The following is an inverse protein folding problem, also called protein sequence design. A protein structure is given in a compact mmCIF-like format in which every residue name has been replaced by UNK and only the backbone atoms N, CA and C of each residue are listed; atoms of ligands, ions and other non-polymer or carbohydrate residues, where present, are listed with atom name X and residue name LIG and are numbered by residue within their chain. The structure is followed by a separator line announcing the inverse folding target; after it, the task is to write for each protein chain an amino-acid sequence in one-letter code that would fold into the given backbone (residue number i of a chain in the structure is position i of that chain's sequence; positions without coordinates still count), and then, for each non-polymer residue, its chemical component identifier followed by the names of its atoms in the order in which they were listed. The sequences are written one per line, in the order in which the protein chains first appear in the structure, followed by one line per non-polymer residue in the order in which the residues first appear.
data_IF_555650252313
#
_entry.id   IF_555650252313
#
_cell.length_a   1.000
_cell.length_b   1.000
_cell.length_c   1.000
_cell.angle_alpha   90.00
_cell.angle_beta   90.00
_cell.angle_gamma   90.00
#
_symmetry.space_group_name_H-M   'P 1'
#
loop_
_entity.id
_entity.type
_entity.pdbx_description
1 polymer ?
#
# COMPACT_ATOMS: atom_id res chain seq x y z
N UNK A 1 -0.77 68.14 20.28
CA UNK A 1 -1.53 67.41 20.78
C UNK A 1 -2.00 66.02 21.14
N UNK A 2 -2.54 65.51 21.62
CA UNK A 2 -2.09 64.84 22.82
C UNK A 2 -1.47 63.49 23.00
N UNK A 3 -0.42 62.92 23.80
CA UNK A 3 -0.05 61.59 23.88
C UNK A 3 -1.03 61.11 24.07
N UNK A 4 -1.21 58.97 24.32
CA UNK A 4 -1.33 58.24 25.31
C UNK A 4 -0.89 57.05 24.61
N UNK A 5 0.29 56.41 24.81
CA UNK A 5 0.61 56.41 25.89
C UNK A 5 -0.16 55.15 26.70
N UNK A 6 0.91 53.65 27.38
CA UNK A 6 0.13 52.79 28.54
C UNK A 6 -0.56 52.01 27.76
N UNK A 7 -0.26 50.56 28.63
CA UNK A 7 0.72 50.16 29.86
C UNK A 7 0.93 48.48 29.76
N UNK A 8 2.02 48.07 29.99
CA UNK A 8 2.15 46.95 30.38
C UNK A 8 1.07 46.43 31.90
N UNK A 9 0.94 45.26 32.08
CA UNK A 9 0.29 44.47 33.01
C UNK A 9 -0.62 43.29 32.60
N UNK A 10 -0.44 41.67 33.08
CA UNK A 10 0.46 41.55 34.57
C UNK A 10 0.28 39.99 34.42
N UNK A 11 1.27 39.53 34.58
CA UNK A 11 1.41 37.97 34.81
C UNK A 11 0.43 37.62 36.51
N UNK A 12 -0.86 36.64 36.62
CA UNK A 12 -1.12 36.20 37.63
C UNK A 12 -0.87 34.84 37.46
N UNK A 13 0.40 34.29 38.55
CA UNK A 13 0.63 32.85 38.95
C UNK A 13 -0.44 32.46 39.67
N UNK A 14 -1.26 31.66 38.84
CA UNK A 14 -2.21 30.93 39.62
C UNK A 14 -2.00 29.22 39.35
N UNK A 15 -1.23 28.95 40.46
CA UNK A 15 -1.19 27.22 40.56
C UNK A 15 -2.79 27.19 41.10
N UNK A 16 -2.81 26.10 40.45
CA UNK A 16 -4.02 25.21 40.94
C UNK A 16 -4.07 23.38 40.05
N UNK A 17 -3.55 23.03 41.77
CA UNK A 17 -3.55 21.40 41.71
C UNK A 17 -5.24 21.03 41.62
N UNK A 18 -5.56 20.50 41.06
CA UNK A 18 -6.71 19.26 41.16
C UNK A 18 -7.48 18.93 40.21
N UNK A 19 -7.43 17.34 40.23
CA UNK A 19 -8.48 16.84 39.32
C UNK A 19 -8.16 16.42 38.59
N UNK A 20 -7.41 15.53 38.21
CA UNK A 20 -7.47 13.55 37.17
C UNK A 20 -8.36 13.67 37.48
N UNK A 21 -10.03 14.06 36.68
CA UNK A 21 -11.10 13.24 36.28
C UNK A 21 -11.13 12.52 35.40
N UNK A 22 -10.73 11.51 35.03
CA UNK A 22 -10.99 10.85 33.90
C UNK A 22 -11.31 11.16 32.77
N UNK A 23 -10.87 11.58 31.62
CA UNK A 23 -11.38 11.50 30.03
C UNK A 23 -11.45 10.37 30.09
N UNK A 24 -12.99 9.75 29.18
CA UNK A 24 -13.02 8.66 28.26
C UNK A 24 -11.88 8.28 27.65
N UNK A 25 -11.79 6.98 27.28
CA UNK A 25 -10.69 6.49 26.53
C UNK A 25 -10.20 7.11 25.61
N UNK A 26 -8.74 7.38 25.13
CA UNK A 26 -8.20 7.79 24.18
C UNK A 26 -8.58 6.34 23.05
N UNK A 27 -9.57 6.82 22.23
CA UNK A 27 -9.63 5.42 21.09
C UNK A 27 -8.14 4.67 20.37
N UNK A 28 -7.88 3.82 21.09
CA UNK A 28 -6.73 2.83 20.40
C UNK A 28 -6.41 3.03 19.07
N UNK A 29 -5.70 3.85 18.43
CA UNK A 29 -5.97 4.35 16.94
C UNK A 29 -6.19 2.96 16.24
N UNK A 30 -7.15 3.01 15.52
CA UNK A 30 -7.39 1.48 14.74
C UNK A 30 -5.75 0.95 14.30
N UNK A 31 -5.97 -0.13 14.80
CA UNK A 31 -4.67 -1.05 14.25
C UNK A 31 -4.81 -1.26 12.73
N UNK A 32 -4.21 0.06 12.14
CA UNK A 32 -4.26 0.18 10.26
C UNK A 32 -2.85 -1.10 10.35
N UNK A 33 -3.61 -1.76 9.58
CA UNK A 33 -2.31 -2.80 8.76
C UNK A 33 -1.91 -2.35 7.72
N UNK A 34 -1.23 -2.99 6.94
CA UNK A 34 -0.53 -2.77 6.06
C UNK A 34 0.15 -3.73 4.89
N UNK A 35 -0.25 -4.04 3.52
CA UNK A 35 0.47 -5.30 2.93
C UNK A 35 1.14 -4.26 1.90
N UNK A 36 2.33 -5.15 0.50
CA UNK A 36 2.23 -5.03 -0.31
C UNK A 36 3.09 -3.14 -0.69
N UNK A 37 3.86 -3.25 0.64
CA UNK A 37 4.88 -2.06 0.39
C UNK A 37 6.11 -2.02 -0.68
N UNK A 38 6.29 -1.33 -1.24
CA UNK A 38 7.68 -1.47 -2.22
C UNK A 38 8.29 -0.20 -2.85
N UNK A 39 9.10 -0.08 -2.78
CA UNK A 39 10.20 0.37 -3.38
C UNK A 39 9.93 0.55 -4.97
N UNK A 40 10.09 1.55 -6.17
CA UNK A 40 9.92 1.30 -7.25
C UNK A 40 10.22 2.67 -7.89
N UNK A 41 10.28 2.19 -9.43
CA UNK A 41 10.74 3.59 -9.81
C UNK A 41 11.74 4.46 -9.71
N UNK A 42 12.77 3.43 -9.44
CA UNK A 42 13.97 4.05 -8.83
C UNK A 42 14.80 4.98 -10.09
N UNK A 43 15.31 6.33 -9.78
CA UNK A 43 16.07 7.07 -11.14
C UNK A 43 17.22 7.82 -10.68
N UNK A 44 17.99 8.46 -11.24
CA UNK A 44 18.62 9.29 -10.79
C UNK A 44 18.51 10.26 -9.71
N UNK A 45 16.98 10.49 -9.53
CA UNK A 45 16.66 11.96 -8.94
C UNK A 45 14.92 11.33 -8.04
N UNK A 46 14.92 10.17 -8.58
CA UNK A 46 13.62 9.86 -8.12
C UNK A 46 13.27 8.22 -7.69
N UNK A 47 12.09 8.26 -7.30
CA UNK A 47 11.87 7.03 -6.55
C UNK A 47 9.68 6.65 -6.36
N UNK A 48 9.74 5.51 -6.02
CA UNK A 48 8.37 5.75 -5.84
C UNK A 48 8.15 4.81 -4.66
N UNK A 49 7.18 5.10 -3.43
CA UNK A 49 7.13 4.21 -2.79
C UNK A 49 5.53 4.16 -2.22
N UNK A 50 4.93 2.83 -2.17
CA UNK A 50 3.78 2.26 -2.46
C UNK A 50 3.30 1.21 -1.60
N UNK A 51 2.57 0.80 -1.01
CA UNK A 51 1.59 0.75 0.05
C UNK A 51 0.02 -0.15 -0.37
N UNK A 52 -0.68 -0.99 0.76
CA UNK A 52 -2.28 -0.88 0.54
C UNK A 52 -2.10 -1.14 2.25
N UNK A 53 -3.73 -0.35 2.58
CA UNK A 53 -3.74 -0.58 3.88
C UNK A 53 -5.00 -1.31 4.14
N UNK A 54 -5.55 -1.92 5.49
CA UNK A 54 -6.54 -2.68 5.33
C UNK A 54 -8.07 -1.24 5.79
N UNK A 55 -7.63 -0.02 5.82
CA UNK A 55 -8.49 0.81 6.16
C UNK A 55 -8.41 1.95 5.29
N UNK A 56 -9.45 2.58 4.61
CA UNK A 56 -9.33 4.21 4.38
C UNK A 56 -8.74 5.08 4.63
N UNK A 57 -7.73 5.33 4.21
CA UNK A 57 -6.80 6.59 5.18
C UNK A 57 -6.60 8.27 4.10
N UNK A 58 -6.61 9.21 4.56
CA UNK A 58 -5.96 10.23 3.69
C UNK A 58 -4.62 11.10 3.93
N UNK A 59 -4.50 11.05 5.32
CA UNK A 59 -2.95 11.15 5.72
C UNK A 59 -1.97 10.22 5.77
N UNK A 60 -1.18 10.52 4.37
CA UNK A 60 -0.30 9.67 3.79
C UNK A 60 1.28 10.63 3.51
N UNK A 61 1.82 9.45 4.12
CA UNK A 61 3.16 10.54 3.66
C UNK A 61 4.55 9.43 3.59
N UNK A 62 5.43 10.04 3.44
CA UNK A 62 6.85 9.31 3.38
C UNK A 62 8.24 10.42 3.63
N UNK A 63 8.74 9.70 5.11
CA UNK A 63 9.86 11.14 5.14
C UNK A 63 10.64 9.79 4.69
N UNK A 64 11.85 10.66 4.03
CA UNK A 64 13.42 10.18 3.41
C UNK A 64 14.31 11.02 4.23
N UNK A 65 15.55 10.45 4.52
CA UNK A 65 16.57 10.75 4.83
C UNK A 65 18.06 10.32 4.07
N UNK A 66 19.08 11.18 4.32
CA UNK A 66 20.32 10.96 3.50
C UNK A 66 21.05 11.32 4.73
N UNK A 67 22.65 11.44 4.51
CA UNK A 67 23.73 12.14 5.44
C UNK A 67 23.35 12.87 5.87
N UNK A 68 22.97 14.05 5.13
CA UNK A 68 22.49 15.30 5.29
C UNK A 68 21.41 16.44 4.44
N UNK A 69 20.15 15.46 4.71
CA UNK A 69 19.11 15.63 4.14
C UNK A 69 17.81 14.75 4.96
N UNK A 70 16.96 15.62 4.70
CA UNK A 70 15.21 15.03 5.64
C UNK A 70 14.22 15.88 4.60
N UNK A 71 13.30 14.95 3.74
CA UNK A 71 12.21 15.22 3.15
C UNK A 71 11.53 14.11 3.58
N UNK A 72 10.07 15.23 3.25
CA UNK A 72 8.59 14.53 3.43
C UNK A 72 7.70 14.59 2.12
N UNK A 73 7.40 13.86 1.68
CA UNK A 73 6.44 13.84 0.54
C UNK A 73 4.99 13.10 1.00
N UNK A 74 4.17 13.99 0.41
CA UNK A 74 2.79 13.28 0.79
C UNK A 74 1.99 12.59 -0.53
N UNK A 75 1.21 11.55 0.06
CA UNK A 75 0.74 11.20 -1.49
C UNK A 75 -0.59 12.51 -1.69
N UNK A 76 -0.77 12.60 -3.33
CA UNK A 76 -0.89 13.77 -4.07
C UNK A 76 -2.50 13.54 -3.82
N UNK A 77 -3.12 12.40 -4.04
CA UNK A 77 -4.69 11.86 -3.44
C UNK A 77 -4.79 11.97 -2.04
N UNK A 78 -6.02 12.97 -1.96
CA UNK A 78 -6.44 13.65 -0.78
C UNK A 78 -7.98 12.92 -0.07
N UNK A 79 -8.30 12.18 -0.95
CA UNK A 79 -9.14 11.35 -0.45
C UNK A 79 -9.04 9.96 -0.06
N UNK A 80 -10.10 9.42 0.76
CA UNK A 80 -10.23 8.32 1.40
C UNK A 80 -9.71 7.12 0.37
N UNK A 81 -8.62 6.35 0.67
CA UNK A 81 -7.84 5.04 -0.15
C UNK A 81 -7.29 4.16 0.89
N UNK A 82 -7.43 2.85 0.08
CA UNK A 82 -6.62 2.10 0.96
C UNK A 82 -5.41 1.93 0.02
N UNK A 83 -5.14 2.13 -0.83
CA UNK A 83 -3.83 2.24 -1.90
C UNK A 83 -3.56 3.28 -2.03
N UNK A 84 -2.04 3.22 -1.76
CA UNK A 84 -1.52 4.52 -1.50
C UNK A 84 -0.18 4.40 -2.32
N UNK A 85 0.35 5.76 -2.82
CA UNK A 85 1.50 5.91 -3.30
C UNK A 85 2.44 6.97 -3.59
N UNK A 86 3.41 7.45 -2.88
CA UNK A 86 4.00 9.04 -3.00
C UNK A 86 5.71 8.70 -4.01
N UNK A 87 5.35 9.76 -4.78
CA UNK A 87 6.67 10.08 -5.62
C UNK A 87 7.30 10.78 -4.81
N UNK A 88 8.83 10.50 -4.64
CA UNK A 88 10.10 10.93 -4.15
C UNK A 88 10.79 11.47 -5.33
N UNK A 89 10.49 12.93 -5.14
CA UNK A 89 11.89 13.68 -6.06
C UNK A 89 12.96 14.94 -5.65
N UNK A 90 13.41 14.86 -6.69
CA UNK A 90 14.54 15.89 -6.00
C UNK A 90 15.96 15.22 -5.31
N UNK A 91 16.10 13.26 -5.58
CA UNK A 91 17.09 12.51 -5.02
C UNK A 91 18.17 12.87 -5.47
N UNK A 92 19.37 13.33 -4.67
CA UNK A 92 20.82 12.41 -5.42
C UNK A 92 20.98 11.65 -5.86
N UNK A 93 21.90 11.32 -7.20
CA UNK A 93 21.96 10.30 -7.90
C UNK A 93 23.61 9.26 -7.27
N UNK A 94 23.04 7.78 -6.66
CA UNK A 94 23.91 7.18 -6.53
C UNK A 94 24.13 7.37 -5.07
N UNK A 95 22.91 7.86 -4.52
CA UNK A 95 22.97 8.27 -3.06
C UNK A 95 22.07 7.12 -2.37
N UNK A 96 22.61 6.33 -0.71
CA UNK A 96 21.48 5.46 -0.21
C UNK A 96 20.39 6.60 0.81
N UNK A 97 19.50 6.00 0.78
CA UNK A 97 18.30 6.84 1.28
C UNK A 97 17.67 5.46 2.41
N UNK A 98 17.34 6.53 3.63
CA UNK A 98 16.40 5.45 4.40
C UNK A 98 15.32 6.03 4.54
N UNK A 99 14.41 5.57 4.95
CA UNK A 99 12.77 6.01 4.87
C UNK A 99 12.18 5.50 5.87
N UNK A 100 10.93 6.27 6.16
CA UNK A 100 9.56 5.28 6.96
C UNK A 100 8.31 6.16 6.03
N UNK A 101 7.43 5.82 6.63
CA UNK A 101 6.27 6.04 6.22
C UNK A 101 4.78 6.42 6.84
N UNK A 102 3.94 6.96 6.47
CA UNK A 102 2.48 6.66 7.17
C UNK A 102 1.20 6.80 6.87
N UNK A 103 0.50 6.70 6.88
CA UNK A 103 -1.20 6.22 6.80
C UNK A 103 -2.27 6.18 8.01
N UNK A 104 -2.62 7.31 7.53
CA UNK A 104 -3.88 7.55 9.19
C UNK A 104 -2.85 7.43 10.47
N UNK A 105 -2.06 8.00 10.33
CA UNK A 105 -1.12 8.23 12.03
C UNK A 105 -0.68 7.43 12.18
N UNK A 106 -0.62 6.08 11.36
CA UNK A 106 0.10 5.06 12.05
C UNK A 106 1.38 5.24 10.92
N UNK A 107 2.57 5.12 11.85
CA UNK A 107 3.79 5.07 11.61
C UNK A 107 4.84 3.31 11.33
N UNK A 108 5.50 3.44 9.99
CA UNK A 108 6.32 1.73 10.01
C UNK A 108 7.27 2.33 9.39
N UNK A 109 8.33 1.89 10.25
CA UNK A 109 10.20 2.00 10.04
C UNK A 109 10.80 0.88 10.53
N UNK A 110 10.39 -0.56 9.99
CA UNK A 110 10.83 -1.58 9.88
C UNK A 110 11.59 -1.90 11.59
N UNK A 111 10.35 -1.82 12.20
CA UNK A 111 10.85 -2.43 13.58
C UNK A 111 11.92 -1.13 14.59
N UNK A 112 11.81 -0.13 14.20
CA UNK A 112 12.60 0.86 14.80
C UNK A 112 13.76 1.50 14.14
N UNK A 113 13.91 0.58 12.96
CA UNK A 113 15.27 0.54 11.76
C UNK A 113 14.38 0.93 10.53
N UNK A 114 14.19 2.56 9.89
CA UNK A 114 14.15 2.68 8.88
C UNK A 114 14.19 1.89 7.84
N UNK A 115 13.59 1.93 6.80
CA UNK A 115 13.24 1.13 5.26
C UNK A 115 14.59 2.02 4.95
N UNK A 116 15.27 1.11 3.74
CA UNK A 116 16.43 1.27 2.76
C UNK A 116 16.10 1.36 1.36
N UNK A 117 16.83 2.39 0.38
CA UNK A 117 16.94 2.04 -0.83
C UNK A 117 18.14 2.98 -1.79
N UNK A 118 18.60 2.95 -2.60
CA UNK A 118 19.48 3.54 -3.34
C UNK A 118 19.31 4.09 -4.52
N UNK A 119 19.49 5.12 -5.20
CA UNK A 119 19.05 5.91 -6.64
C UNK A 119 20.15 5.04 -7.31
N UNK A 120 19.98 5.55 -8.71
CA UNK A 120 20.70 5.19 -9.46
C UNK A 120 22.00 6.19 -9.91
N UNK A 121 22.82 5.20 -10.23
CA UNK A 121 24.25 5.91 -10.44
C UNK A 121 24.41 6.83 -12.10
N UNK A 122 24.01 6.26 -13.25
CA UNK A 122 23.79 6.49 -14.31
C UNK A 122 22.55 6.04 -15.38
N UNK A 123 22.36 7.13 -15.89
CA UNK A 123 20.85 7.29 -16.68
C UNK A 123 21.33 6.51 -18.09
N UNK A 124 20.64 5.11 -18.41
CA UNK A 124 20.62 4.36 -19.97
C UNK A 124 19.46 5.43 -20.33
N UNK A 125 19.69 5.78 -21.49
CA UNK A 125 18.74 5.73 -22.54
C UNK A 125 17.81 4.64 -23.12
N UNK A 126 17.22 3.85 -22.72
CA UNK A 126 16.73 2.98 -23.73
C UNK A 126 15.20 3.78 -24.51
N UNK A 127 15.35 3.32 -26.04
CA UNK A 127 14.00 3.47 -26.89
C UNK A 127 12.97 3.48 -25.82
N UNK A 128 12.00 4.10 -25.57
CA UNK A 128 10.72 4.07 -24.79
C UNK A 128 9.96 2.46 -25.60
N UNK A 129 9.47 1.65 -24.74
CA UNK A 129 8.42 0.50 -25.10
C UNK A 129 7.60 0.63 -23.97
N UNK A 130 6.40 0.98 -24.09
CA UNK A 130 5.61 1.09 -23.49
C UNK A 130 3.54 0.10 -23.29
N UNK A 131 3.89 -0.54 -22.75
CA UNK A 131 2.66 -1.03 -22.35
C UNK A 131 1.99 -0.46 -21.49
N UNK A 132 0.19 -0.54 -21.71
CA UNK A 132 -1.30 0.09 -21.14
C UNK A 132 -2.35 -0.98 -21.14
N UNK A 133 -2.65 -0.87 -20.02
CA UNK A 133 -4.00 -1.40 -20.67
C UNK A 133 -5.17 -0.72 -19.38
N UNK A 134 -6.48 -0.97 -19.42
CA UNK A 134 -7.75 -0.51 -18.92
C UNK A 134 -8.10 -1.62 -17.76
N UNK A 135 -7.97 -1.00 -17.10
CA UNK A 135 -8.96 -2.05 -15.48
C UNK A 135 -10.45 -1.62 -15.27
N UNK A 136 -11.16 -2.42 -15.13
CA UNK A 136 -12.56 -2.93 -15.13
C UNK A 136 -12.88 -3.18 -13.98
N UNK A 137 -14.13 -3.14 -13.36
CA UNK A 137 -14.68 -4.46 -12.39
C UNK A 137 -15.37 -5.27 -13.28
N UNK A 138 -16.33 -5.95 -12.41
CA UNK A 138 -16.88 -6.84 -13.41
C UNK A 138 -18.13 -6.33 -13.79
N UNK A 139 -18.68 -5.37 -13.87
CA UNK A 139 -19.73 -4.56 -14.30
C UNK A 139 -18.96 -3.47 -15.52
N UNK A 140 -17.56 -3.48 -15.95
CA UNK A 140 -16.72 -3.18 -16.56
C UNK A 140 -17.04 -1.20 -16.35
N UNK A 141 -17.32 -1.33 -15.11
CA UNK A 141 -16.52 0.45 -14.42
C UNK A 141 -15.53 0.33 -14.38
N UNK A 142 -15.16 1.82 -15.03
CA UNK A 142 -13.37 1.55 -14.89
C UNK A 142 -12.98 1.98 -13.38
N UNK A 143 -11.57 1.28 -13.00
CA UNK A 143 -11.26 1.23 -11.67
C UNK A 143 -10.05 2.09 -11.52
N UNK A 144 -9.91 3.86 -10.93
CA UNK A 144 -8.72 4.12 -10.73
C UNK A 144 -8.11 3.70 -9.21
N UNK A 145 -6.79 3.97 -9.11
CA UNK A 145 -5.61 3.79 -7.99
C UNK A 145 -5.90 2.12 -8.15
N UNK A 146 -5.57 1.22 -8.94
CA UNK A 146 -5.19 0.06 -8.83
C UNK A 146 -3.71 0.21 -8.87
N UNK A 147 -3.07 -0.28 -8.13
CA UNK A 147 -1.36 -0.26 -8.06
C UNK A 147 -1.33 -1.88 -9.13
N UNK A 148 -0.57 -1.37 -10.01
CA UNK A 148 -0.37 -2.54 -11.38
C UNK A 148 1.77 -2.64 -11.03
N UNK A 149 1.36 -3.87 -10.59
CA UNK A 149 2.68 -4.25 -10.35
C UNK A 149 3.35 -5.53 -11.29
N UNK A 150 4.66 -5.21 -12.11
CA UNK A 150 4.63 -5.72 -13.25
C UNK A 150 6.28 -6.06 -12.90
N UNK A 151 6.27 -7.45 -12.93
CA UNK A 151 7.67 -8.32 -12.71
C UNK A 151 7.99 -9.02 -14.09
N UNK A 152 9.72 -9.14 -14.17
CA UNK A 152 9.64 -9.66 -15.64
C UNK A 152 10.77 -10.89 -14.99
N UNK A 153 11.25 -11.85 -15.49
CA UNK A 153 11.56 -13.38 -15.43
C UNK A 153 11.87 -14.08 -16.46
N UNK A 154 12.64 -15.14 -16.59
CA UNK A 154 12.65 -15.89 -17.74
C UNK A 154 11.50 -16.83 -17.88
N UNK A 155 10.88 -17.21 -19.08
CA UNK A 155 10.66 -18.54 -18.79
C UNK A 155 10.86 -20.05 -17.95
N UNK A 156 9.98 -19.81 -17.11
CA UNK A 156 10.86 -21.38 -15.98
C UNK A 156 11.45 -21.03 -14.52
N UNK A 157 11.54 -19.48 -14.75
CA UNK A 157 12.11 -18.98 -13.27
C UNK A 157 10.80 -18.93 -12.56
N UNK A 158 11.27 -18.69 -11.19
CA UNK A 158 10.57 -18.33 -10.23
C UNK A 158 9.97 -16.71 -10.46
N UNK A 159 9.05 -15.93 -10.25
CA UNK A 159 8.59 -14.84 -10.64
C UNK A 159 8.86 -13.96 -8.80
N UNK A 160 9.34 -14.84 -7.67
CA UNK A 160 9.79 -13.95 -6.41
C UNK A 160 11.38 -13.63 -6.86
N UNK A 161 11.69 -13.58 -8.16
CA UNK A 161 13.18 -13.64 -8.09
C UNK A 161 12.90 -11.95 -9.75
N UNK A 162 11.91 -12.17 -10.03
CA UNK A 162 11.51 -11.18 -11.05
C UNK A 162 11.33 -9.47 -10.32
N UNK A 163 12.16 -8.61 -11.43
CA UNK A 163 12.45 -7.44 -10.90
C UNK A 163 10.89 -6.22 -11.23
N UNK A 164 10.70 -5.52 -9.99
CA UNK A 164 9.33 -4.87 -9.83
C UNK A 164 9.40 -3.73 -10.49
N UNK A 165 8.33 -3.55 -11.33
CA UNK A 165 8.26 -2.01 -11.79
C UNK A 165 6.89 -1.81 -11.42
N UNK A 166 6.13 -0.87 -10.90
CA UNK A 166 4.97 -0.28 -10.15
C UNK A 166 4.45 1.09 -11.13
N UNK A 167 3.09 0.93 -11.69
CA UNK A 167 2.36 2.01 -11.99
C UNK A 167 1.13 1.85 -11.24
N UNK A 168 0.19 2.59 -11.26
CA UNK A 168 -0.80 3.14 -10.93
C UNK A 168 -2.06 3.02 -12.05
N UNK A 169 -2.90 2.71 -12.11
CA UNK A 169 -4.19 2.73 -12.84
C UNK A 169 -4.47 4.36 -12.51
N UNK A 170 -4.81 5.19 -13.66
CA UNK A 170 -5.30 6.70 -13.23
C UNK A 170 -4.20 7.94 -13.58
N UNK A 171 -2.72 7.57 -13.65
CA UNK A 171 -2.08 8.65 -14.12
C UNK A 171 -1.40 8.88 -15.33
N UNK A 172 -2.04 8.48 -16.23
CA UNK A 172 -0.93 8.30 -17.59
C UNK A 172 -2.15 9.01 -18.81
N UNK A 173 -3.66 8.56 -18.66
CA UNK A 173 -4.46 9.13 -20.25
C UNK A 173 -5.71 9.11 -20.30
N UNK A 174 -6.21 9.11 -18.48
CA UNK A 174 -7.55 8.76 -18.20
C UNK A 174 -8.26 8.10 -16.93
N UNK A 175 -9.00 7.63 -16.71
CA UNK A 175 -9.35 6.93 -15.70
C UNK A 175 -9.31 5.42 -15.63
N UNK A 176 -8.61 5.04 -14.86
CA UNK A 176 -8.73 3.33 -15.20
C UNK A 176 -7.00 2.82 -15.91
N UNK A 177 -7.01 3.12 -17.03
CA UNK A 177 -5.50 2.67 -17.64
C UNK A 177 -4.52 3.23 -16.63
N UNK A 178 -3.80 2.32 -16.87
CA UNK A 178 -2.15 2.65 -16.22
C UNK A 178 -0.92 2.40 -17.54
N UNK A 179 -0.33 2.79 -17.78
CA UNK A 179 0.65 3.32 -18.89
C UNK A 179 2.19 2.87 -17.94
N UNK A 180 3.12 2.03 -18.43
CA UNK A 180 4.26 1.95 -18.07
C UNK A 180 5.57 1.78 -19.27
N UNK A 181 6.76 2.35 -19.07
CA UNK A 181 7.33 1.74 -20.04
C UNK A 181 8.81 0.44 -19.47
N UNK A 182 8.07 -0.33 -20.08
CA UNK A 182 8.98 -1.24 -20.02
C UNK A 182 10.68 -1.82 -20.26
N UNK A 183 11.38 -0.37 -20.15
CA UNK A 183 12.60 -0.30 -20.71
C UNK A 183 13.53 -0.30 -19.27
N UNK A 184 12.46 0.71 -18.16
CA UNK A 184 13.19 1.16 -17.03
C UNK A 184 13.13 0.25 -15.92
N UNK A 185 13.36 -1.41 -16.20
CA UNK A 185 12.99 -2.42 -15.21
C UNK A 185 14.22 -2.21 -14.39
N UNK A 186 14.60 -2.08 -13.16
CA UNK A 186 15.96 -2.47 -12.30
C UNK A 186 16.00 -3.82 -11.87
N UNK A 187 17.59 -4.13 -11.89
CA UNK A 187 18.07 -5.47 -11.28
C UNK A 187 17.82 -5.39 -9.93
N UNK A 188 18.18 -6.83 -9.19
CA UNK A 188 18.44 -6.59 -7.58
C UNK A 188 19.45 -6.72 -7.45
N UNK A 189 20.45 -5.84 -8.21
CA UNK A 189 21.81 -5.44 -8.60
C UNK A 189 21.92 -3.87 -8.49
N UNK A 190 20.86 -3.28 -9.24
CA UNK A 190 20.89 -1.92 -9.34
C UNK A 190 21.07 -1.20 -10.73
N UNK A 191 21.20 -2.44 -11.52
CA UNK A 191 21.57 -2.27 -13.03
C UNK A 191 20.65 -2.26 -14.20
N UNK A 192 20.37 -1.74 -14.65
CA UNK A 192 19.10 -2.35 -16.18
C UNK A 192 18.55 -3.19 -16.84
N UNK A 193 17.54 -3.74 -16.78
CA UNK A 193 16.95 -5.12 -17.12
C UNK A 193 15.99 -4.88 -18.79
N UNK A 194 17.24 -5.20 -19.27
CA UNK A 194 16.24 -5.45 -20.75
C UNK A 194 15.68 -6.59 -21.13
N UNK A 195 14.31 -6.56 -21.41
CA UNK A 195 13.62 -7.77 -21.59
C UNK A 195 14.21 -8.37 -23.11
N UNK A 196 13.83 -9.81 -23.00
CA UNK A 196 14.77 -9.95 -24.08
C UNK A 196 13.48 -11.64 -24.62
N UNK A 197 14.39 -12.05 -25.80
CA UNK A 197 13.00 -13.25 -25.97
C UNK A 197 13.11 -14.49 -25.09
N UNK A 198 12.15 -14.69 -24.75
CA UNK A 198 12.16 -15.72 -23.43
C UNK A 198 11.47 -15.42 -22.24
N UNK A 199 11.71 -14.03 -22.36
CA UNK A 199 11.19 -13.39 -20.65
C UNK A 199 9.73 -13.16 -20.90
N UNK A 200 9.24 -13.60 -19.45
CA UNK A 200 7.93 -13.38 -19.19
C UNK A 200 7.33 -12.29 -18.49
N UNK A 201 6.51 -11.67 -18.65
CA UNK A 201 5.98 -10.40 -17.68
C UNK A 201 4.97 -10.72 -17.00
N UNK A 202 5.08 -10.80 -15.86
CA UNK A 202 3.81 -10.97 -14.49
C UNK A 202 3.19 -9.64 -14.59
N UNK A 203 1.94 -9.61 -14.54
CA UNK A 203 1.32 -8.20 -13.89
C UNK A 203 0.40 -8.77 -12.74
N UNK A 204 0.46 -7.92 -11.51
CA UNK A 204 -0.32 -8.10 -10.25
C UNK A 204 -0.88 -6.92 -10.25
N UNK A 205 -2.81 -6.73 -10.15
CA UNK A 205 -3.30 -5.59 -9.72
C UNK A 205 -3.84 -6.05 -8.47
N UNK A 206 -3.44 -4.50 -7.63
CA UNK A 206 -3.77 -4.75 -6.19
C UNK A 206 -4.36 -3.62 -5.87
N UNK A 207 -5.54 -3.67 -5.88
CA UNK A 207 -6.51 -2.62 -5.66
C UNK A 207 -7.15 -2.38 -4.38
N UNK A 208 -6.96 -3.59 -2.94
CA UNK A 208 -7.12 -3.24 -1.67
C UNK A 208 -6.36 -4.62 -0.86
N UNK A 209 -6.44 -4.47 0.30
CA UNK A 209 -5.50 -4.85 0.72
C UNK A 209 -5.08 -6.83 0.95
N UNK A 210 -6.47 -7.25 1.08
CA UNK A 210 -6.85 -8.91 0.77
C UNK A 210 -6.45 -9.64 -0.52
N UNK A 211 -6.77 -8.88 -1.86
CA UNK A 211 -6.24 -9.55 -3.23
C UNK A 211 -5.42 -9.00 -4.11
N UNK A 212 -4.45 -9.96 -4.45
CA UNK A 212 -3.79 -9.08 -5.78
C UNK A 212 -4.23 -10.01 -6.59
N UNK A 213 -5.03 -9.87 -7.91
CA UNK A 213 -5.38 -10.56 -8.69
C UNK A 213 -4.01 -10.32 -9.61
N UNK A 214 -3.06 -11.58 -9.96
CA UNK A 214 -2.37 -12.00 -10.61
C UNK A 214 -2.73 -12.14 -12.33
N UNK A 215 -1.68 -11.90 -13.08
CA UNK A 215 -2.26 -12.13 -14.87
C UNK A 215 -0.18 -12.74 -15.02
N UNK A 216 -0.36 -13.75 -15.38
CA UNK A 216 0.97 -14.51 -15.31
C UNK A 216 1.29 -14.68 -17.50
N UNK A 217 0.43 -13.66 -18.05
CA UNK A 217 1.21 -14.34 -19.38
C UNK A 217 0.92 -13.65 -20.03
N UNK A 218 2.14 -12.56 -20.18
CA UNK A 218 2.85 -11.38 -21.25
C UNK A 218 3.57 -11.63 -21.51
N UNK A 219 3.71 -12.10 -22.93
CA UNK A 219 5.27 -12.69 -23.89
C UNK A 219 5.06 -10.90 -24.82
N UNK A 220 5.92 -10.12 -24.33
CA UNK A 220 6.53 -9.05 -25.63
C UNK A 220 6.72 -9.27 -27.18
N UNK A 221 5.98 -9.16 -28.09
CA UNK A 221 6.76 -8.78 -29.38
C UNK A 221 7.40 -8.22 -29.82
N UNK A 222 8.47 -7.97 -29.82
CA UNK A 222 9.26 -7.00 -30.23
C UNK A 222 8.66 -5.36 -30.20
N UNK A 223 9.58 -4.61 -30.59
CA UNK A 223 9.96 -2.93 -29.77
C UNK A 223 8.85 -1.96 -30.39
N UNK A 224 7.24 -3.18 -30.37
CA UNK A 224 5.99 -1.79 -30.64
C UNK A 224 5.61 -1.81 -28.69
N UNK A 225 4.88 -0.53 -29.01
CA UNK A 225 4.25 0.04 -28.10
C UNK A 225 2.72 -1.44 -28.32
N UNK A 226 2.59 -2.03 -26.55
CA UNK A 226 1.14 -3.09 -26.87
C UNK A 226 0.38 -2.33 -26.23
N UNK A 227 -0.89 -2.14 -26.58
CA UNK A 227 -2.36 -2.18 -26.08
C UNK A 227 -2.72 -3.57 -26.02
N UNK A 228 -3.08 -3.70 -23.87
CA UNK A 228 -3.79 -4.93 -23.54
C UNK A 228 -5.24 -4.46 -23.48
N UNK A 229 -6.22 -5.95 -23.79
CA UNK A 229 -7.51 -6.06 -23.51
C UNK A 229 -7.84 -5.77 -22.26
N UNK A 230 -8.69 -5.09 -22.51
CA UNK A 230 -9.30 -4.56 -20.59
C UNK A 230 -9.16 -5.74 -19.51
N UNK A 231 -8.45 -5.21 -18.71
CA UNK A 231 -8.50 -6.58 -17.59
C UNK A 231 -9.97 -6.19 -16.36
N UNK A 232 -10.30 -7.14 -16.40
CA UNK A 232 -11.62 -6.83 -15.47
C UNK A 232 -10.86 -7.29 -13.86
N UNK A 233 -11.09 -6.90 -12.97
CA UNK A 233 -10.84 -7.28 -11.53
C UNK A 233 -11.47 -7.17 -10.92
N UNK A 234 -11.91 -7.79 -9.25
CA UNK A 234 -12.44 -7.61 -8.65
C UNK A 234 -12.11 -6.94 -7.29
N UNK A 235 -13.04 -5.57 -7.26
CA UNK A 235 -12.59 -4.57 -6.15
C UNK A 235 -13.57 -5.06 -5.04
N UNK A 236 -12.78 -6.09 -4.00
CA UNK A 236 -13.29 -5.48 -2.81
C UNK A 236 -13.17 -4.49 -1.74
N UNK A 237 -13.95 -3.53 -1.29
CA UNK A 237 -13.86 -2.31 0.10
C UNK A 237 -13.44 -2.70 1.34
N UNK A 238 -12.43 -3.15 1.43
CA UNK A 238 -12.47 -3.59 2.93
C UNK A 238 -12.43 -2.88 3.79
N UNK A 239 -13.04 -1.55 3.63
CA UNK A 239 -13.56 -1.01 4.80
C UNK A 239 -14.60 -0.95 5.42
N UNK A 240 -14.82 -1.19 6.68
CA UNK A 240 -15.69 -1.62 7.82
C UNK A 240 -15.91 -2.84 8.21
N UNK A 241 -14.90 -3.73 7.62
CA UNK A 241 -14.64 -5.31 7.89
C UNK A 241 -13.82 -4.96 9.55
N UNK A 242 -14.68 -5.95 10.12
CA UNK A 242 -14.47 -5.96 11.67
C UNK A 242 -13.64 -7.31 11.41
N UNK A 243 -12.34 -7.22 11.82
CA UNK A 243 -11.25 -8.37 11.67
C UNK A 243 -11.99 -9.41 13.25
N UNK A 244 -12.49 -10.64 12.72
CA UNK A 244 -12.91 -11.36 13.74
C UNK A 244 -14.33 -11.37 13.98
N UNK A 245 -15.07 -10.68 13.60
CA UNK A 245 -16.55 -10.55 13.38
C UNK A 245 -17.47 -11.17 11.90
N UNK A 246 -16.84 -12.46 11.76
CA UNK A 246 -17.04 -13.08 10.47
C UNK A 246 -18.76 -13.74 10.05
N UNK A 247 -19.66 -13.49 11.22
CA UNK A 247 -20.93 -13.55 10.73
C UNK A 247 -21.45 -11.93 10.70
N UNK A 248 -20.64 -10.79 10.75
CA UNK A 248 -20.81 -9.72 10.25
C UNK A 248 -22.10 -8.80 11.19
N UNK A 249 -22.19 -9.29 12.17
CA UNK A 249 -23.33 -9.03 13.26
C UNK A 249 -23.20 -7.80 14.30
N UNK A 250 -21.72 -7.08 13.93
CA UNK A 250 -20.69 -5.77 14.23
C UNK A 250 -20.37 -6.51 16.30
N UNK A 251 -20.30 -7.36 16.36
CA UNK A 251 -19.80 -7.81 17.54
C UNK A 251 -18.67 -8.96 17.78
N UNK A 252 -17.78 -9.27 17.85
CA UNK A 252 -16.73 -10.69 18.23
C UNK A 252 -16.75 -11.25 19.32
N UNK A 253 -17.55 -12.17 19.09
CA UNK A 253 -18.18 -12.90 19.83
C UNK A 253 -17.86 -14.75 19.76
N UNK A 254 -18.32 -15.55 20.43
CA UNK A 254 -17.87 -17.11 20.33
C UNK A 254 -19.03 -17.72 18.70
N UNK A 255 -20.30 -17.20 18.23
CA UNK A 255 -20.58 -17.76 16.74
C UNK A 255 -19.45 -17.30 15.92
N UNK A 256 -18.76 -15.94 15.97
CA UNK A 256 -17.39 -15.89 15.12
C UNK A 256 -16.70 -16.62 15.22
N UNK A 257 -16.35 -17.65 16.15
CA UNK A 257 -15.68 -18.57 16.80
C UNK A 257 -15.71 -19.66 15.86
N UNK A 258 -17.32 -19.92 16.25
CA UNK A 258 -17.97 -21.27 15.80
C UNK A 258 -17.00 -21.48 14.17
N UNK A 259 -18.24 -19.86 13.43
CA UNK A 259 -18.00 -19.60 12.21
C UNK A 259 -16.15 -20.18 11.57
N UNK A 260 -15.29 -19.65 12.31
CA UNK A 260 -13.97 -19.95 11.89
C UNK A 260 -13.72 -20.93 11.94
N UNK A 261 -14.19 -21.81 13.04
CA UNK A 261 -14.11 -23.34 13.10
C UNK A 261 -14.38 -24.34 11.65
N UNK A 262 -15.80 -23.80 11.49
CA UNK A 262 -16.32 -24.12 9.84
C UNK A 262 -15.53 -23.78 8.96
N UNK A 263 -14.74 -23.02 8.63
CA UNK A 263 -14.49 -22.62 7.40
C UNK A 263 -13.20 -23.56 7.43
N UNK A 264 -12.35 -23.51 8.89
CA UNK A 264 -11.06 -24.21 8.44
C UNK A 264 -11.60 -25.57 8.69
N UNK A 265 -12.04 -26.11 9.12
CA UNK A 265 -12.84 -27.51 9.06
C UNK A 265 -13.77 -27.85 7.30
N UNK A 266 -13.28 -26.71 6.47
CA UNK A 266 -14.36 -27.01 5.06
C UNK A 266 -15.42 -27.13 5.35
N UNK A 267 -16.55 -27.16 6.54
CA UNK A 267 -17.75 -27.10 6.50
C UNK A 267 -18.41 -26.21 6.14
N UNK A 268 -17.75 -25.12 5.75
CA UNK A 268 -18.23 -23.57 5.34
C UNK A 268 -17.17 -23.01 4.16
N UNK A 269 -17.38 -22.43 3.60
CA UNK A 269 -16.41 -21.39 2.55
C UNK A 269 -17.24 -20.00 3.09
N UNK A 270 -16.37 -19.04 2.88
CA UNK A 270 -16.43 -17.70 3.31
C UNK A 270 -17.90 -17.37 1.86
N UNK A 271 -18.69 -16.47 2.16
CA UNK A 271 -20.15 -15.79 1.39
C UNK A 271 -19.58 -14.88 0.24
N UNK A 272 -18.63 -14.16 1.01
CA UNK A 272 -18.46 -12.79 0.13
C UNK A 272 -16.52 -13.05 0.62
N UNK A 273 -16.20 -11.78 0.59
CA UNK A 273 -14.83 -10.77 0.34
C UNK A 273 -14.83 -10.28 2.16
N UNK A 274 -15.87 -9.84 2.42
CA UNK A 274 -16.13 -9.35 3.94
C UNK A 274 -15.86 -10.43 4.52
N UNK A 275 -16.74 -11.50 4.59
CA UNK A 275 -16.55 -12.52 5.80
C UNK A 275 -15.23 -13.09 5.39
N UNK A 276 -14.60 -13.03 4.32
CA UNK A 276 -13.16 -13.02 4.22
C UNK A 276 -11.80 -12.81 4.52
N UNK A 277 -12.27 -11.87 4.75
CA UNK A 277 -11.36 -10.47 5.78
C UNK A 277 -11.83 -10.34 6.91
N UNK A 278 -13.22 -10.61 7.13
CA UNK A 278 -13.26 -10.64 8.62
C UNK A 278 -12.72 -12.22 9.66
N UNK A 279 -12.85 -13.34 8.77
CA UNK A 279 -11.81 -14.85 9.13
C UNK A 279 -10.27 -14.91 8.77
N UNK A 280 -9.64 -14.21 8.17
CA UNK A 280 -8.18 -13.91 7.55
C UNK A 280 -7.99 -12.82 8.98
N UNK A 281 -7.82 -13.04 10.07
CA UNK A 281 -8.32 -12.38 11.39
C UNK A 281 -6.41 -11.61 11.49
N UNK A 282 -5.41 -12.55 10.94
CA UNK A 282 -4.27 -11.91 10.77
C UNK A 282 -3.27 -11.37 9.76
N UNK A 283 -4.66 -11.29 9.13
CA UNK A 283 -4.42 -10.22 7.92
C UNK A 283 -3.36 -11.25 6.91
N UNK A 284 -2.74 -12.23 7.06
CA UNK A 284 -1.77 -13.14 6.32
C UNK A 284 -2.43 -13.24 4.94
N UNK A 285 -3.42 -13.18 4.57
CA UNK A 285 -4.12 -13.61 3.07
C UNK A 285 -4.38 -14.99 3.05
N UNK A 286 -4.55 -15.92 4.20
CA UNK A 286 -4.51 -17.21 3.62
C UNK A 286 -5.83 -17.41 4.97
N UNK A 287 -7.14 -18.14 5.15
CA UNK A 287 -7.48 -18.49 6.55
C UNK A 287 -6.98 -19.45 6.58
N UNK A 288 -6.16 -19.64 8.61
CA UNK A 288 -5.80 -20.86 8.54
C UNK A 288 -5.94 -20.40 10.31
N UNK A 289 -5.01 -21.47 10.77
CA UNK A 289 -4.91 -21.80 12.35
C UNK A 289 -5.00 -20.89 12.99
N UNK A 290 -3.48 -19.89 12.61
CA UNK A 290 -3.07 -18.64 12.80
C UNK A 290 -3.87 -17.62 13.08
N UNK A 291 -5.12 -17.35 12.32
CA UNK A 291 -6.05 -16.59 12.05
C UNK A 291 -7.11 -17.39 13.29
N UNK A 292 -7.79 -18.29 13.58
CA UNK A 292 -7.85 -18.51 14.78
C UNK A 292 -7.12 -18.28 16.07
N UNK A 293 -6.07 -18.67 16.07
CA UNK A 293 -5.26 -18.07 17.26
C UNK A 293 -5.11 -16.93 17.83
N UNK A 294 -5.43 -15.72 16.51
CA UNK A 294 -5.77 -14.20 16.61
C UNK A 294 -7.30 -13.80 17.19
N UNK A 295 -8.27 -14.98 16.47
CA UNK A 295 -9.71 -14.27 16.67
C UNK A 295 -9.31 -14.66 18.22
N UNK A 296 -8.74 -16.00 18.92
CA UNK A 296 -8.78 -16.22 20.29
C UNK A 296 -8.54 -15.03 21.25
N UNK A 297 -7.54 -14.13 20.54
CA UNK A 297 -6.83 -13.08 21.49
C UNK A 297 -8.00 -12.10 21.91
N UNK A 298 -8.32 -11.65 20.52
CA UNK A 298 -9.49 -10.55 20.37
C UNK A 298 -10.86 -10.98 21.27
N UNK A 299 -11.35 -12.43 21.53
CA UNK A 299 -12.46 -12.76 22.23
C UNK A 299 -11.71 -12.93 24.03
N UNK A 300 -10.72 -12.78 23.99
CA UNK A 300 -10.21 -13.02 25.70
C UNK A 300 -10.33 -10.99 25.63
N UNK A 301 -10.17 -9.94 24.74
CA UNK A 301 -10.12 -8.63 25.46
C UNK A 301 -11.37 -8.12 25.07
N UNK A 302 -12.08 -8.77 24.73
CA UNK A 302 -13.86 -8.56 24.51
C UNK A 302 -14.68 -9.26 25.56
N UNK A 303 -14.20 -10.13 26.56
CA UNK A 303 -14.30 -10.60 28.18
C UNK A 303 -14.66 -9.91 29.09
#
# INVERSE_FOLDING_TARGET
MSLKAHLYSSIPAALLLAGVTGLPGTARAADIDMKFMEVTNLTLSTAVVSWVTDQKTTDNWVEVSSTDTVMTFNDSYLSLSVVHYVELVDLKPNTDYKFRFSSGGVVWDNGGQMYSFKTLQTSNYALPASVRQLVVDENSNVLGRVLVRIRVARQGDEPSLARTLLTISNIADGPGYWITNYTDFLARDGLLYYPSSGDMFYIDYIANYWTAVSDSSFVVPGSGGSALQPKVIDVFDPSGVIKGDIDGNGAINIFDLLNQLKILGGSQVPADDREFGAADVDSNGKINIFDLLELLKLLKQTA
#
